data_IF_594690489232
#
_entry.id   IF_594690489232
#
_cell.length_a   1.000
_cell.length_b   1.000
_cell.length_c   1.000
_cell.angle_alpha   90.00
_cell.angle_beta   90.00
_cell.angle_gamma   90.00
#
_symmetry.space_group_name_H-M   'P 1'
#
loop_
_entity.id
_entity.type
_entity.pdbx_description
1 polymer ?
#
# COMPACT_ATOMS: atom_id res chain seq x y z
N UNK A 1 -14.38 46.52 -4.32
CA UNK A 1 -13.57 46.45 -3.27
C UNK A 1 -12.66 44.60 -3.71
N UNK A 2 -11.66 44.79 -4.29
CA UNK A 2 -10.93 43.41 -4.51
C UNK A 2 -10.75 43.04 -3.44
N UNK A 3 -10.81 41.67 -3.01
CA UNK A 3 -10.70 40.33 -1.93
C UNK A 3 -9.41 39.57 -3.21
N UNK A 4 -8.33 40.22 -2.76
CA UNK A 4 -6.93 39.67 -2.91
C UNK A 4 -6.65 38.34 -2.11
N UNK A 5 -6.56 37.49 -2.42
CA UNK A 5 -5.89 35.95 -1.61
C UNK A 5 -6.64 35.04 -1.32
N UNK A 6 -6.57 34.22 -3.18
CA UNK A 6 -6.37 33.23 -2.94
C UNK A 6 -5.51 32.37 -4.04
N UNK A 7 -4.04 32.93 -3.56
CA UNK A 7 -3.27 32.36 -3.91
C UNK A 7 -3.13 30.78 -3.82
N UNK A 8 -3.72 30.01 -4.86
CA UNK A 8 -3.59 28.40 -4.89
C UNK A 8 -1.80 28.62 -4.53
N UNK A 9 -1.49 28.30 -3.39
CA UNK A 9 0.06 27.90 -3.07
C UNK A 9 -0.17 26.58 -3.50
N UNK A 10 1.04 26.65 -4.68
CA UNK A 10 1.51 25.40 -5.67
C UNK A 10 1.49 24.45 -4.91
N UNK A 11 1.37 23.16 -4.74
CA UNK A 11 1.74 21.97 -3.33
C UNK A 11 3.17 21.59 -4.11
N UNK A 12 4.52 22.36 -3.01
CA UNK A 12 5.72 22.07 -2.54
C UNK A 12 5.57 20.24 -2.75
N UNK A 13 5.94 19.53 -4.25
CA UNK A 13 5.41 17.70 -4.19
C UNK A 13 7.12 17.14 -3.36
N UNK A 14 8.48 17.83 -3.50
CA UNK A 14 9.78 17.33 -2.65
C UNK A 14 9.05 17.56 -1.37
N UNK A 15 8.14 18.94 -0.92
CA UNK A 15 8.18 18.75 0.63
C UNK A 15 6.88 17.93 0.98
N UNK A 16 6.11 17.49 0.43
CA UNK A 16 4.89 16.76 0.71
C UNK A 16 6.04 15.16 1.16
N UNK A 17 6.72 14.63 -0.35
CA UNK A 17 7.24 13.72 0.11
C UNK A 17 7.64 13.65 1.45
N UNK A 18 8.56 14.36 1.65
CA UNK A 18 9.56 14.63 2.36
C UNK A 18 8.61 13.86 4.20
N UNK A 19 7.88 14.91 4.16
CA UNK A 19 7.20 14.64 5.12
C UNK A 19 6.21 13.36 5.19
N UNK A 20 5.31 12.76 3.95
CA UNK A 20 5.20 11.59 4.02
C UNK A 20 6.01 10.53 4.71
N UNK A 21 7.36 10.66 3.86
CA UNK A 21 8.48 9.67 4.24
C UNK A 21 8.87 9.92 5.95
N UNK A 22 8.92 10.84 6.27
CA UNK A 22 8.97 11.18 7.62
C UNK A 22 7.90 10.56 8.53
N UNK A 23 7.17 10.54 8.23
CA UNK A 23 6.03 10.13 9.13
C UNK A 23 5.76 8.78 9.15
N UNK A 24 6.05 8.17 7.78
CA UNK A 24 6.25 6.61 7.79
C UNK A 24 7.31 6.04 7.86
N UNK A 25 8.35 6.32 8.45
CA UNK A 25 9.45 6.00 8.89
C UNK A 25 9.28 5.79 10.16
N UNK A 26 8.32 6.83 11.14
CA UNK A 26 8.11 6.97 12.62
C UNK A 26 7.33 5.63 12.68
N UNK A 27 6.18 5.16 11.57
CA UNK A 27 5.08 4.51 12.11
C UNK A 27 6.16 3.19 11.85
N UNK A 28 7.28 2.85 11.12
CA UNK A 28 7.44 1.27 11.21
C UNK A 28 8.56 1.62 12.27
N UNK A 29 9.15 2.40 13.17
CA UNK A 29 10.03 2.62 13.96
C UNK A 29 9.86 2.24 15.20
N UNK A 30 8.26 3.54 15.42
CA UNK A 30 7.73 3.37 16.81
C UNK A 30 6.53 3.17 16.16
N UNK A 31 5.47 2.24 16.23
CA UNK A 31 4.15 1.72 16.15
C UNK A 31 3.09 1.74 16.98
N UNK A 32 4.02 1.89 17.88
CA UNK A 32 3.28 2.61 19.52
C UNK A 32 3.11 4.17 19.52
N UNK A 33 3.89 5.22 19.04
CA UNK A 33 3.84 6.54 18.94
C UNK A 33 2.07 6.81 19.01
N UNK A 34 2.77 8.33 19.19
CA UNK A 34 1.14 9.05 18.61
C UNK A 34 0.90 9.56 17.16
N UNK A 35 -0.41 9.12 16.66
CA UNK A 35 -0.43 9.33 15.12
C UNK A 35 -2.09 9.73 15.15
N UNK A 36 -2.18 10.54 14.12
CA UNK A 36 -3.41 11.59 14.39
C UNK A 36 -4.23 10.77 13.53
N UNK A 37 -3.96 9.08 13.13
CA UNK A 37 -4.82 8.44 12.02
C UNK A 37 -4.82 6.73 13.21
N UNK A 38 -5.87 5.78 13.26
CA UNK A 38 -5.69 4.86 13.95
C UNK A 38 -4.81 3.84 12.90
N UNK A 39 -4.44 2.27 13.33
CA UNK A 39 -3.20 1.80 13.16
C UNK A 39 -3.29 0.08 13.89
N UNK A 40 -2.87 -0.11 13.24
CA UNK A 40 -2.92 -1.56 13.98
C UNK A 40 -3.91 -2.70 13.59
N UNK A 41 -4.18 -3.98 15.08
CA UNK A 41 -5.07 -5.17 14.65
C UNK A 41 -6.18 -4.39 14.66
N UNK A 42 -6.42 -3.69 15.96
CA UNK A 42 -7.63 -2.94 16.00
C UNK A 42 -8.69 -2.48 14.56
N UNK A 43 -7.70 -1.74 14.05
CA UNK A 43 -8.32 -1.11 12.85
C UNK A 43 -8.05 -2.13 11.65
N UNK A 44 -7.32 -2.72 11.38
CA UNK A 44 -7.88 -4.15 10.45
C UNK A 44 -9.06 -4.84 10.86
N UNK A 45 -9.17 -5.42 12.22
CA UNK A 45 -10.42 -6.46 12.37
C UNK A 45 -11.83 -5.12 11.97
N UNK A 46 -11.39 -3.97 12.04
CA UNK A 46 -12.70 -2.73 12.25
C UNK A 46 -12.76 -3.06 10.59
N UNK A 47 -11.98 -2.60 9.86
CA UNK A 47 -11.96 -2.64 8.09
C UNK A 47 -12.40 -4.57 7.51
N UNK A 48 -12.66 -5.35 8.26
CA UNK A 48 -12.90 -6.33 7.89
C UNK A 48 -11.77 -7.91 7.80
N UNK A 49 -10.79 -7.47 8.25
CA UNK A 49 -9.27 -8.54 8.04
C UNK A 49 -10.23 -9.55 8.84
N UNK A 50 -9.96 -10.94 8.22
CA UNK A 50 -10.21 -12.08 9.55
C UNK A 50 -9.44 -12.24 10.56
N UNK A 51 -9.59 -12.24 11.66
CA UNK A 51 -8.90 -12.24 12.94
C UNK A 51 -7.83 -14.00 12.22
N UNK A 52 -8.16 -14.72 11.73
CA UNK A 52 -7.56 -15.94 11.59
C UNK A 52 -6.44 -15.56 10.62
N UNK A 53 -6.63 -14.71 9.50
CA UNK A 53 -5.85 -14.70 8.68
C UNK A 53 -4.57 -13.35 9.40
N UNK A 54 -5.14 -12.51 10.11
CA UNK A 54 -4.33 -11.64 11.18
C UNK A 54 -3.43 -12.73 12.00
N UNK A 55 -3.48 -13.38 12.51
CA UNK A 55 -3.45 -14.65 13.75
C UNK A 55 -1.85 -15.43 12.83
N UNK A 56 -1.63 -15.88 11.15
CA UNK A 56 -1.74 -16.27 10.71
C UNK A 56 -0.05 -15.08 10.00
N UNK A 57 0.07 -14.23 10.05
CA UNK A 57 1.06 -12.99 9.88
C UNK A 57 1.91 -12.48 11.03
N UNK A 58 2.81 -12.35 10.58
CA UNK A 58 3.71 -11.28 11.46
C UNK A 58 3.35 -9.67 12.34
N UNK A 59 3.37 -10.42 14.05
CA UNK A 59 2.57 -9.44 14.47
C UNK A 59 2.44 -7.76 14.51
N UNK A 60 4.46 -7.59 14.11
CA UNK A 60 5.14 -6.64 13.96
C UNK A 60 4.24 -5.99 12.43
N UNK A 61 3.78 -6.32 11.28
CA UNK A 61 3.76 -5.77 10.37
C UNK A 61 1.98 -5.50 10.31
N UNK A 62 1.40 -5.94 11.66
CA UNK A 62 -0.02 -5.46 11.38
C UNK A 62 -0.05 -4.19 12.56
N UNK A 63 1.04 -4.00 13.51
CA UNK A 63 1.41 -2.97 14.58
C UNK A 63 1.79 -2.16 13.47
N UNK A 64 2.03 -1.67 12.53
CA UNK A 64 2.31 -0.51 11.46
C UNK A 64 1.37 -0.68 10.22
N UNK A 65 0.64 -1.10 10.84
CA UNK A 65 -0.42 -1.11 9.51
C UNK A 65 -1.91 0.27 9.90
N UNK A 66 -1.81 0.71 8.88
CA UNK A 66 -2.24 2.05 8.65
C UNK A 66 -3.20 2.05 7.33
N UNK A 67 -3.82 0.94 6.83
CA UNK A 67 -5.02 1.21 5.78
C UNK A 67 -6.68 1.56 6.44
N UNK A 68 -6.69 2.08 4.75
CA UNK A 68 -8.07 2.49 5.28
C UNK A 68 -9.19 1.71 4.86
N UNK A 69 -8.51 0.55 4.13
CA UNK A 69 -10.43 -0.51 3.87
C UNK A 69 -9.62 -1.79 3.74
N UNK A 70 -10.87 -2.99 3.71
CA UNK A 70 -10.50 -4.14 2.93
C UNK A 70 -10.99 -4.29 1.71
N UNK A 71 -10.11 -4.84 0.96
CA UNK A 71 -10.42 -5.20 -0.56
C UNK A 71 -10.43 -6.70 -1.00
N UNK A 72 -9.71 -7.92 -0.07
CA UNK A 72 -9.56 -9.12 -0.58
C UNK A 72 -10.91 -9.55 -1.04
N UNK A 73 -11.86 -9.34 -0.45
CA UNK A 73 -13.28 -9.91 -1.56
C UNK A 73 -13.72 -9.38 -2.85
N UNK A 74 -12.66 -8.54 -3.20
CA UNK A 74 -13.01 -8.04 -4.56
C UNK A 74 -11.46 -8.58 -5.15
N UNK A 75 -10.47 -8.52 -4.85
CA UNK A 75 -8.91 -8.68 -5.47
C UNK A 75 -8.76 -9.91 -5.60
N UNK A 76 -9.68 -11.34 -4.57
CA UNK A 76 -9.83 -13.03 -4.97
C UNK A 76 -8.52 -12.80 -5.72
N UNK A 77 -7.21 -12.93 -4.60
CA UNK A 77 -5.94 -13.71 -5.25
C UNK A 77 -5.90 -14.68 -5.00
N UNK A 78 -5.62 -15.61 -6.27
CA UNK A 78 -5.56 -17.21 -6.47
C UNK A 78 -4.05 -18.06 -6.42
N UNK A 79 -4.50 -19.40 -5.71
CA UNK A 79 -3.19 -19.76 -5.67
C UNK A 79 -2.22 -19.82 -7.20
N UNK A 80 -0.96 -19.44 -6.85
CA UNK A 80 -0.25 -19.46 -7.78
C UNK A 80 -0.02 -18.06 -8.69
N UNK A 81 -0.92 -17.02 -8.42
CA UNK A 81 -1.06 -15.62 -9.05
C UNK A 81 0.12 -14.55 -8.18
N UNK A 82 0.58 -14.25 -9.77
CA UNK A 82 1.59 -12.80 -9.20
C UNK A 82 0.71 -11.93 -9.10
N UNK A 83 1.27 -11.08 -7.48
CA UNK A 83 0.93 -9.67 -6.97
C UNK A 83 1.64 -8.84 -6.57
N UNK A 84 1.23 -7.43 -7.24
CA UNK A 84 2.22 -6.65 -6.41
C UNK A 84 1.26 -6.15 -5.82
N UNK A 85 2.52 -5.38 -4.76
CA UNK A 85 1.27 -4.08 -3.57
C UNK A 85 2.35 -2.95 -3.34
N UNK A 86 1.44 -1.93 -4.21
CA UNK A 86 2.00 -0.88 -4.10
C UNK A 86 1.79 -0.20 -3.01
N UNK A 87 2.90 0.42 -2.02
CA UNK A 87 2.83 1.23 -0.57
C UNK A 87 2.82 0.19 0.50
N UNK A 88 3.52 -1.18 0.34
CA UNK A 88 3.15 -1.91 0.86
C UNK A 88 3.78 -1.83 2.24
N UNK A 89 4.54 -0.55 2.35
CA UNK A 89 4.52 -0.42 4.25
C UNK A 89 5.55 -1.63 4.90
N UNK A 90 4.85 -1.80 5.61
CA UNK A 90 5.84 -2.88 7.15
C UNK A 90 5.53 -4.45 6.18
N UNK A 91 4.45 -4.29 5.18
CA UNK A 91 4.36 -5.65 4.36
C UNK A 91 3.13 -6.36 5.08
N UNK A 92 1.96 -5.39 5.69
CA UNK A 92 0.77 -6.56 6.22
C UNK A 92 -0.37 -7.08 5.46
N UNK A 93 -0.60 -6.29 4.00
CA UNK A 93 -1.57 -6.87 3.24
C UNK A 93 -0.55 -7.84 2.29
N UNK A 94 0.91 -7.28 1.65
CA UNK A 94 1.58 -8.19 1.40
C UNK A 94 1.63 -9.81 2.14
N UNK A 95 1.65 -9.83 2.91
CA UNK A 95 1.73 -10.98 3.91
C UNK A 95 0.52 -11.79 3.73
N UNK A 96 -0.82 -11.21 3.97
CA UNK A 96 -2.04 -11.53 3.60
C UNK A 96 -2.26 -12.08 1.90
N UNK A 97 -2.21 -11.62 1.30
CA UNK A 97 -2.02 -11.79 -0.39
C UNK A 97 -1.12 -12.86 -0.65
N UNK A 98 0.17 -13.36 0.37
CA UNK A 98 0.82 -14.80 0.40
C UNK A 98 0.06 -15.49 0.71
N UNK A 99 -0.44 -15.73 1.80
CA UNK A 99 -1.10 -16.46 2.39
C UNK A 99 -2.40 -17.12 1.63
N UNK A 100 -2.94 -16.39 0.53
CA UNK A 100 -3.91 -16.67 -0.45
C UNK A 100 -3.24 -17.53 -2.00
N UNK A 101 -1.67 -16.67 -2.15
CA UNK A 101 -1.54 -17.40 -3.59
C UNK A 101 -0.95 -18.09 -3.19
N UNK A 102 -0.30 -18.62 -1.77
CA UNK A 102 0.48 -20.01 -1.23
C UNK A 102 1.75 -19.98 -1.75
N UNK A 103 2.55 -20.67 -1.40
CA UNK A 103 4.25 -20.73 -2.13
C UNK A 103 4.41 -21.37 -3.48
N UNK A 104 3.40 -21.30 -4.60
CA UNK A 104 3.78 -21.24 -5.88
C UNK A 104 3.41 -20.02 -6.24
N UNK A 105 2.76 -19.09 -5.28
CA UNK A 105 2.14 -17.66 -6.03
C UNK A 105 4.11 -16.71 -5.76
N UNK A 106 3.50 -15.13 -6.10
CA UNK A 106 4.50 -14.28 -6.16
C UNK A 106 4.10 -12.89 -5.60
N UNK A 107 4.48 -12.46 -4.82
CA UNK A 107 4.45 -11.35 -4.34
C UNK A 107 5.46 -10.48 -4.50
N UNK A 108 5.22 -9.03 -4.67
CA UNK A 108 6.16 -8.01 -4.64
C UNK A 108 6.24 -6.69 -4.23
N UNK A 109 6.55 -6.73 -3.21
CA UNK A 109 5.90 -5.49 -2.28
C UNK A 109 6.86 -4.12 -2.47
N UNK A 110 6.10 -2.84 -2.54
CA UNK A 110 6.96 -1.72 -3.59
C UNK A 110 6.64 -0.60 -2.27
N UNK A 111 7.77 -0.03 -1.77
CA UNK A 111 7.52 1.01 -0.92
C UNK A 111 8.63 2.03 -1.13
N UNK A 112 8.27 3.21 -0.95
CA UNK A 112 9.64 4.25 -0.71
C UNK A 112 10.50 5.06 0.63
N UNK A 113 9.84 4.10 1.76
CA UNK A 113 10.75 3.99 2.58
C UNK A 113 11.64 3.12 3.35
N UNK A 114 12.84 3.54 3.56
CA UNK A 114 13.51 2.17 3.56
C UNK A 114 13.55 1.70 5.34
N UNK A 115 13.08 2.00 6.22
CA UNK A 115 12.52 1.45 7.17
C UNK A 115 11.30 0.73 7.22
N UNK A 116 10.49 1.13 6.58
CA UNK A 116 9.11 0.05 6.23
C UNK A 116 9.80 -1.63 5.11
N UNK A 117 10.72 -1.10 4.42
CA UNK A 117 10.90 -2.35 3.71
C UNK A 117 11.73 -3.27 4.93
N UNK A 118 13.26 -2.59 5.18
CA UNK A 118 13.49 -2.85 6.37
C UNK A 118 13.04 -3.63 7.15
N UNK A 119 11.91 -3.60 7.61
CA UNK A 119 11.06 -4.26 8.56
C UNK A 119 10.03 -5.37 7.65
N UNK A 120 10.17 -5.07 6.48
CA UNK A 120 8.88 -5.97 5.89
C UNK A 120 10.22 -6.98 5.73
N UNK A 121 11.26 -6.97 4.67
CA UNK A 121 12.28 -7.61 4.55
C UNK A 121 12.49 -8.83 5.84
N UNK A 122 12.47 -8.38 7.23
CA UNK A 122 13.10 -8.44 8.29
C UNK A 122 12.16 -9.87 8.65
N UNK A 123 10.83 -9.19 8.30
CA UNK A 123 10.06 -9.98 8.94
C UNK A 123 9.46 -11.28 7.86
N UNK A 124 9.93 -10.74 6.75
CA UNK A 124 9.73 -11.97 5.46
C UNK A 124 10.48 -13.41 5.75
N UNK A 125 11.80 -12.59 6.31
CA UNK A 125 12.90 -13.89 6.49
C UNK A 125 12.30 -14.63 7.67
N UNK A 126 12.20 -13.97 8.72
CA UNK A 126 11.72 -14.71 9.90
C UNK A 126 10.57 -15.68 9.75
N UNK A 127 9.65 -15.49 9.16
CA UNK A 127 8.66 -16.13 8.64
C UNK A 127 8.66 -17.09 7.53
N UNK A 128 10.47 -17.43 6.87
CA UNK A 128 10.28 -17.90 5.82
C UNK A 128 9.62 -18.20 4.34
N UNK A 129 9.11 -16.73 3.84
CA UNK A 129 8.26 -16.27 3.14
C UNK A 129 9.28 -16.14 1.86
N UNK A 130 9.71 -17.53 0.85
CA UNK A 130 10.60 -17.45 -0.01
C UNK A 130 10.25 -16.21 -1.18
N UNK A 131 8.42 -16.42 -1.35
CA UNK A 131 7.88 -16.15 -2.41
C UNK A 131 7.61 -14.67 -2.68
N UNK A 132 8.08 -14.20 -1.40
CA UNK A 132 7.69 -12.97 -0.83
C UNK A 132 8.68 -12.00 -1.46
N UNK A 133 8.74 -10.90 -1.68
CA UNK A 133 10.30 -9.95 -2.01
C UNK A 133 9.54 -8.35 -1.80
N UNK A 134 10.55 -7.59 -1.40
CA UNK A 134 9.76 -6.05 -1.24
C UNK A 134 11.30 -5.49 -2.14
N UNK A 135 10.97 -4.45 -2.79
CA UNK A 135 11.37 -3.16 -3.61
C UNK A 135 11.41 -2.15 -3.42
N UNK A 136 12.79 -1.19 -3.23
CA UNK A 136 12.50 0.37 -2.93
C UNK A 136 12.22 0.59 -3.77
N UNK A 137 11.04 1.71 -4.24
CA UNK A 137 10.73 2.45 -5.38
C UNK A 137 9.43 3.34 -4.79
N UNK A 138 9.02 4.28 -6.17
CA UNK A 138 7.80 4.89 -6.18
C UNK A 138 6.44 4.22 -7.11
N UNK A 139 5.15 3.89 -6.15
CA UNK A 139 4.36 3.54 -7.02
C UNK A 139 3.64 3.88 -8.26
N UNK A 140 4.33 5.16 -8.80
CA UNK A 140 3.93 5.80 -10.05
C UNK A 140 4.81 5.46 -11.59
N UNK A 141 6.43 4.61 -10.63
CA UNK A 141 7.05 4.44 -11.50
C UNK A 141 8.13 3.16 -10.45
N UNK A 142 7.68 2.22 -10.34
CA UNK A 142 8.07 0.84 -9.63
C UNK A 142 9.11 0.27 -10.61
N UNK A 143 9.59 0.45 -11.95
CA UNK A 143 10.91 -0.23 -12.26
C UNK A 143 10.83 -1.84 -12.51
N UNK A 144 9.25 -2.38 -12.39
CA UNK A 144 8.62 -3.68 -12.35
C UNK A 144 8.90 -3.98 -13.82
N UNK A 145 8.77 -5.43 -13.98
CA UNK A 145 7.84 -5.83 -15.67
C UNK A 145 6.80 -5.71 -15.89
N UNK A 146 6.82 -4.56 -17.27
CA UNK A 146 4.99 -4.97 -17.56
C UNK A 146 4.63 -5.92 -17.65
N UNK A 147 3.28 -6.22 -17.76
CA UNK A 147 2.13 -7.19 -18.24
C UNK A 147 2.63 -8.66 -17.42
N UNK A 148 3.27 -8.42 -16.47
CA UNK A 148 3.83 -9.69 -15.73
C UNK A 148 2.69 -10.29 -14.06
N UNK A 149 2.15 -9.41 -13.90
CA UNK A 149 0.83 -9.79 -12.83
C UNK A 149 -0.57 -9.57 -12.73
N UNK A 150 -1.09 -10.82 -12.01
CA UNK A 150 -2.27 -11.46 -12.17
C UNK A 150 -3.12 -10.26 -11.53
N UNK A 151 -2.22 -9.45 -10.49
CA UNK A 151 -3.47 -8.25 -10.02
C UNK A 151 -1.89 -7.53 -8.89
N UNK A 152 -3.01 -6.03 -8.75
CA UNK A 152 -1.79 -4.92 -8.17
C UNK A 152 -2.91 -4.47 -7.05
N UNK A 153 -2.49 -4.42 -6.10
CA UNK A 153 -3.15 -4.09 -4.39
C UNK A 153 -2.71 -2.76 -4.18
N UNK A 154 -3.16 -2.25 -3.51
CA UNK A 154 -2.95 -0.96 -2.67
C UNK A 154 -3.88 -0.68 -1.47
N UNK A 155 -3.11 -0.27 -0.21
CA UNK A 155 -4.30 0.27 0.52
C UNK A 155 -3.86 1.78 0.80
N UNK A 156 -4.50 2.78 1.19
CA UNK A 156 -4.04 4.20 1.92
C UNK A 156 -3.15 4.71 1.06
N UNK A 157 -2.86 4.68 -0.02
CA UNK A 157 -0.90 5.36 -0.51
C UNK A 157 -1.44 6.20 -1.66
N UNK A 158 -2.61 5.68 -2.73
CA UNK A 158 -2.99 6.26 -3.66
C UNK A 158 -3.05 8.25 -3.34
N UNK A 159 -3.92 8.49 -2.50
CA UNK A 159 -4.02 9.59 -2.13
C UNK A 159 -2.99 10.30 -2.00
N UNK A 160 -1.80 9.71 -1.62
CA UNK A 160 -0.64 10.72 -1.21
C UNK A 160 0.24 11.03 -2.33
N UNK A 161 -0.26 10.17 -3.47
CA UNK A 161 0.95 10.82 -5.08
C UNK A 161 0.16 12.24 -5.32
N UNK A 162 1.29 12.70 -5.91
CA UNK A 162 1.37 13.78 -6.61
C UNK A 162 0.41 13.73 -7.84
N UNK A 163 0.37 12.80 -8.66
CA UNK A 163 -0.07 12.74 -10.04
C UNK A 163 -0.56 11.02 -9.75
N UNK A 164 -2.29 11.03 -9.42
CA UNK A 164 -2.72 9.47 -9.33
C UNK A 164 -2.78 9.06 -10.80
N UNK A 165 -2.90 10.11 -12.01
CA UNK A 165 -3.01 9.49 -12.99
C UNK A 165 -1.67 8.38 -13.55
N UNK A 166 -0.47 9.08 -13.28
CA UNK A 166 0.78 8.07 -13.31
C UNK A 166 0.80 7.11 -12.59
N UNK A 167 0.28 6.51 -11.24
CA UNK A 167 -0.30 5.47 -10.51
C UNK A 167 -0.89 4.64 -10.97
N UNK A 168 -2.17 5.05 -11.60
CA UNK A 168 -3.31 4.15 -12.72
C UNK A 168 -2.23 3.43 -13.57
N UNK A 169 -1.33 4.46 -14.48
CA UNK A 169 -0.86 3.76 -15.70
C UNK A 169 0.27 3.02 -15.12
N UNK A 170 0.77 3.10 -13.77
CA UNK A 170 1.67 2.30 -13.84
C UNK A 170 1.19 0.86 -13.51
N UNK A 171 0.01 0.35 -12.82
CA UNK A 171 -1.28 -0.57 -12.39
C UNK A 171 -1.11 -0.91 -13.44
N UNK A 172 -1.75 -0.38 -14.26
CA UNK A 172 -2.24 -0.84 -15.30
C UNK A 172 -1.31 -1.30 -16.39
N UNK A 173 0.30 -0.70 -16.49
CA UNK A 173 0.96 -1.41 -17.36
C UNK A 173 1.62 -2.58 -16.37
N UNK A 174 1.81 -3.04 -15.44
CA UNK A 174 2.10 -4.18 -14.40
C UNK A 174 1.18 -4.75 -14.82
N UNK A 175 -0.01 -5.08 -14.83
CA UNK A 175 -1.26 -6.25 -14.98
C UNK A 175 -0.75 -6.42 -16.70
N UNK A 176 -0.68 -7.85 -16.63
CA UNK A 176 -1.12 -8.54 -17.83
C UNK A 176 -2.64 -8.11 -18.59
N UNK A 177 -2.93 -8.83 -19.14
CA UNK A 177 -3.99 -8.94 -19.75
C UNK A 177 -5.17 -9.47 -19.28
N UNK A 178 -5.80 -9.00 -18.70
CA UNK A 178 -7.33 -10.10 -17.95
C UNK A 178 -6.65 -9.72 -16.47
N UNK A 179 -5.33 -9.22 -16.46
CA UNK A 179 -5.26 -8.83 -14.68
C UNK A 179 -6.73 -8.35 -14.14
N UNK A 180 -5.92 -7.96 -12.77
CA UNK A 180 -7.20 -6.72 -11.92
C UNK A 180 -6.33 -5.88 -11.20
N UNK A 181 -7.15 -4.83 -10.49
CA UNK A 181 -6.53 -3.72 -9.86
C UNK A 181 -7.14 -3.88 -8.89
N UNK A 182 -7.25 -3.99 -7.41
CA UNK A 182 -8.06 -3.96 -6.61
C UNK A 182 -7.29 -2.80 -5.26
N UNK A 183 -8.18 -1.65 -5.09
CA UNK A 183 -7.20 -0.63 -4.23
C UNK A 183 -8.25 -0.11 -3.02
N UNK A 184 -7.97 0.41 -2.07
CA UNK A 184 -8.63 1.28 -0.27
C UNK A 184 -8.23 2.15 -0.68
N UNK A 185 -8.98 3.25 -0.76
CA UNK A 185 -8.43 4.93 -0.97
C UNK A 185 -9.21 6.17 -0.25
N UNK A 186 -8.92 6.80 0.41
CA UNK A 186 -9.78 7.77 0.92
C UNK A 186 -10.85 8.37 0.52
N UNK A 187 -11.81 8.70 -0.22
CA UNK A 187 -12.47 9.18 -1.26
C UNK A 187 -12.65 10.77 -0.65
N UNK A 188 -11.67 11.57 -1.26
CA UNK A 188 -12.24 13.18 -1.72
C UNK A 188 -13.08 13.26 -3.10
N UNK A 189 -14.28 13.32 -3.20
CA UNK A 189 -14.75 13.05 -4.27
C UNK A 189 -14.40 14.63 -5.24
N UNK A 190 -13.76 14.01 -6.29
CA UNK A 190 -13.25 15.54 -7.32
C UNK A 190 -14.26 15.65 -8.04
N UNK A 191 -15.65 15.47 -7.83
CA UNK A 191 -16.67 15.03 -8.35
C UNK A 191 -17.24 16.95 -8.01
N UNK A 192 -17.13 18.07 -8.88
CA UNK A 192 -17.67 19.09 -8.85
C UNK A 192 -19.18 18.91 -8.68
N UNK A 193 -19.62 19.80 -7.40
CA UNK A 193 -21.24 19.66 -6.88
C UNK A 193 -21.92 20.06 -8.34
N UNK A 194 -22.70 19.13 -8.69
CA UNK A 194 -23.55 19.57 -10.09
C UNK A 194 -24.55 20.49 -9.43
N UNK A 195 -24.21 21.84 -9.86
CA UNK A 195 -25.11 23.07 -9.01
C UNK A 195 -26.77 22.66 -10.12
#
# INVERSE_FOLDING_TARGET
MNNPHLATRSLDVAELETKVKAMYRSVALQPEGEFHFEMGRALAERLGYAPADLDAIPAEAIASFAGVGYYFDLARPKPGEKVVDLGSGSGMDSFVAALKVGATGRIVGVDMTDEQLAKAERLRKAGGLAHVEYRKGYIQQTGLEGGAFHLVISNGVINLAPDKGEVFREAARLLRPGGRLALATTGHSLLPSAK
#
